data_IF_032212906566
#
_entry.id   IF_032212906566
#
_cell.length_a   1.000
_cell.length_b   1.000
_cell.length_c   1.000
_cell.angle_alpha   90.00
_cell.angle_beta   90.00
_cell.angle_gamma   90.00
#
_symmetry.space_group_name_H-M   'P 1'
#
loop_
_entity.id
_entity.type
_entity.pdbx_description
1 polymer ?
#
# COMPACT_ATOMS: atom_id res chain seq x y z
N UNK A 1 51.87 25.76 -9.10
CA UNK A 1 50.65 26.78 -9.65
C UNK A 1 49.87 25.58 -8.96
N UNK A 2 49.28 25.44 -8.18
CA UNK A 2 48.73 24.01 -7.84
C UNK A 2 46.68 24.72 -8.11
N UNK A 3 46.14 24.04 -9.08
CA UNK A 3 45.09 24.43 -9.41
C UNK A 3 43.97 23.15 -8.12
N UNK A 4 43.51 23.44 -7.55
CA UNK A 4 42.21 22.81 -6.93
C UNK A 4 41.07 22.58 -7.86
N UNK A 5 41.26 21.84 -8.02
CA UNK A 5 39.36 21.48 -8.66
C UNK A 5 38.23 20.95 -7.53
N UNK A 6 37.71 22.17 -7.16
CA UNK A 6 36.44 21.98 -5.99
C UNK A 6 35.71 20.96 -6.78
N UNK A 7 35.35 19.90 -7.12
CA UNK A 7 34.44 18.95 -7.13
C UNK A 7 33.00 19.13 -6.13
N UNK A 8 32.28 20.63 -6.88
CA UNK A 8 30.80 20.59 -6.44
C UNK A 8 29.97 19.52 -6.39
N UNK A 9 30.06 18.60 -5.59
CA UNK A 9 28.67 17.27 -5.82
C UNK A 9 28.07 18.16 -6.32
N UNK A 10 26.66 18.20 -6.97
CA UNK A 10 25.44 18.11 -6.85
C UNK A 10 25.00 17.03 -6.23
N UNK A 11 24.60 17.13 -5.12
CA UNK A 11 23.53 16.16 -5.01
C UNK A 11 21.88 16.30 -5.27
N UNK A 12 21.95 15.63 -6.08
CA UNK A 12 20.53 15.47 -6.66
C UNK A 12 19.28 15.39 -5.40
N UNK A 13 19.00 16.50 -4.79
CA UNK A 13 17.80 16.58 -4.17
C UNK A 13 16.47 15.71 -4.67
N UNK A 14 16.51 14.21 -4.65
CA UNK A 14 15.34 13.35 -5.20
C UNK A 14 13.96 14.19 -4.18
N UNK A 15 13.34 14.97 -5.15
CA UNK A 15 11.67 15.66 -5.02
C UNK A 15 11.08 14.66 -4.11
N UNK A 16 10.87 14.83 -2.94
CA UNK A 16 9.99 14.20 -2.70
C UNK A 16 8.85 14.11 -2.44
N UNK A 17 7.99 12.38 -3.09
CA UNK A 17 6.55 12.48 -3.70
C UNK A 17 5.78 12.64 -2.21
N UNK A 18 4.77 13.59 -3.04
CA UNK A 18 3.81 13.74 -1.34
C UNK A 18 2.89 13.08 -2.12
N UNK A 19 1.70 12.54 -1.11
CA UNK A 19 0.18 11.94 -0.58
C UNK A 19 -0.68 13.32 -0.98
N UNK A 20 -1.29 13.38 -1.85
CA UNK A 20 -2.57 14.48 -2.40
C UNK A 20 -3.81 13.86 -1.80
N UNK A 21 -4.70 14.97 -1.23
CA UNK A 21 -6.12 14.61 -1.00
C UNK A 21 -6.51 14.91 -2.06
N UNK A 22 -7.41 14.48 -2.94
CA UNK A 22 -8.25 14.84 -4.23
C UNK A 22 -9.49 14.83 -3.27
N UNK A 23 -10.54 14.27 -2.71
CA UNK A 23 -11.57 14.28 -2.54
C UNK A 23 -11.52 14.06 -0.65
N UNK A 24 -13.09 14.82 -0.46
CA UNK A 24 -13.57 14.00 0.58
C UNK A 24 -14.97 14.71 0.83
N UNK A 25 -15.81 14.71 1.49
CA UNK A 25 -17.35 15.39 1.66
C UNK A 25 -17.06 16.37 2.26
N UNK A 26 -16.33 16.05 3.70
CA UNK A 26 -15.61 16.63 5.22
C UNK A 26 -14.68 16.54 5.43
N UNK A 27 -13.82 17.73 5.88
CA UNK A 27 -12.47 17.90 6.22
C UNK A 27 -13.15 18.69 7.62
N UNK A 28 -12.67 18.24 8.86
CA UNK A 28 -12.26 18.66 10.12
C UNK A 28 -11.08 18.40 10.65
N UNK A 29 -10.65 19.15 12.11
CA UNK A 29 -9.82 19.20 12.59
C UNK A 29 -10.42 19.10 13.92
N UNK A 30 -10.30 18.55 14.81
CA UNK A 30 -9.81 17.96 16.10
C UNK A 30 -8.99 18.73 17.34
N UNK A 31 -8.06 20.00 17.37
CA UNK A 31 -6.82 20.20 17.79
C UNK A 31 -6.86 19.49 19.61
N UNK A 32 -7.54 19.24 20.06
CA UNK A 32 -7.26 19.11 21.37
C UNK A 32 -7.09 17.72 21.97
N UNK A 33 -7.68 16.79 20.43
CA UNK A 33 -7.33 14.54 20.34
C UNK A 33 -6.34 14.82 19.47
N UNK A 34 -6.14 15.30 18.65
CA UNK A 34 -5.55 15.24 17.24
C UNK A 34 -5.04 15.93 17.10
N UNK A 35 -3.85 16.69 17.31
CA UNK A 35 -3.30 17.75 17.00
C UNK A 35 -2.63 18.19 15.56
N UNK A 36 -2.78 18.67 14.58
CA UNK A 36 -2.17 18.43 13.73
C UNK A 36 -2.43 17.64 12.23
N UNK A 37 -3.88 16.92 12.59
CA UNK A 37 -4.69 15.83 11.88
C UNK A 37 -5.57 16.23 10.97
N UNK A 38 -5.65 15.69 9.84
CA UNK A 38 -6.89 16.37 8.83
C UNK A 38 -8.00 15.16 9.50
N UNK A 39 -9.13 15.42 9.56
CA UNK A 39 -10.30 14.13 10.01
C UNK A 39 -11.02 14.36 8.81
N UNK A 40 -11.10 13.22 8.16
CA UNK A 40 -12.09 13.20 6.52
C UNK A 40 -12.74 12.10 6.61
N UNK A 41 -14.41 12.49 5.81
CA UNK A 41 -15.13 11.49 6.09
C UNK A 41 -15.83 11.44 4.36
N UNK A 42 -16.21 10.86 4.06
CA UNK A 42 -17.16 10.49 2.72
C UNK A 42 -16.58 10.81 1.52
N UNK A 43 -16.52 9.40 0.64
CA UNK A 43 -15.93 9.67 -0.54
C UNK A 43 -14.50 9.75 -0.80
N UNK A 44 -13.76 9.19 0.52
CA UNK A 44 -12.15 9.91 0.54
C UNK A 44 -11.56 9.20 -0.21
N UNK A 45 -10.46 10.12 -1.38
CA UNK A 45 -9.97 9.75 -2.37
C UNK A 45 -9.11 10.40 -2.42
N UNK A 46 -7.24 9.57 -2.45
CA UNK A 46 -6.12 10.35 -2.11
C UNK A 46 -5.17 9.88 -3.31
N UNK A 47 -4.31 10.68 -3.49
CA UNK A 47 -3.47 10.48 -5.01
C UNK A 47 -1.85 10.41 -4.45
N UNK A 48 -1.12 9.16 -4.44
CA UNK A 48 0.15 9.19 -4.51
C UNK A 48 1.00 8.78 -5.45
N UNK A 49 1.71 9.46 -6.62
CA UNK A 49 2.21 9.06 -7.81
C UNK A 49 1.12 8.33 -8.65
N UNK A 50 1.19 7.41 -9.28
CA UNK A 50 0.26 6.45 -10.04
C UNK A 50 -0.88 5.74 -9.27
N UNK A 51 -0.95 5.86 -7.59
CA UNK A 51 -1.56 5.21 -7.20
C UNK A 51 -2.86 6.22 -6.47
N UNK A 52 -4.00 5.56 -6.70
CA UNK A 52 -5.32 6.04 -5.74
C UNK A 52 -5.67 4.83 -4.90
N UNK A 53 -6.05 5.76 -3.89
CA UNK A 53 -6.54 5.28 -2.61
C UNK A 53 -7.58 5.71 -1.85
N UNK A 54 -8.88 4.87 -1.98
CA UNK A 54 -10.09 5.10 -1.64
C UNK A 54 -11.01 5.12 -0.60
N UNK A 55 -11.48 5.24 0.21
CA UNK A 55 -12.52 4.73 1.48
C UNK A 55 -13.43 5.31 2.06
N UNK A 56 -13.97 5.50 3.25
CA UNK A 56 -15.02 6.05 3.98
C UNK A 56 -14.81 7.08 4.54
N UNK A 57 -13.94 6.55 5.32
CA UNK A 57 -12.79 8.09 6.47
C UNK A 57 -11.62 7.90 6.48
N UNK A 58 -10.94 8.71 6.61
CA UNK A 58 -9.23 8.82 6.67
C UNK A 58 -8.83 10.10 7.98
N UNK A 59 -7.89 9.85 9.03
CA UNK A 59 -6.92 10.43 8.97
C UNK A 59 -5.85 10.67 8.54
N UNK A 60 -5.60 12.18 7.90
CA UNK A 60 -4.56 12.80 7.25
C UNK A 60 -3.45 13.31 8.03
N UNK A 61 -2.30 12.61 8.28
CA UNK A 61 -1.11 13.50 8.46
C UNK A 61 -0.39 14.34 7.53
N UNK A 62 -0.81 15.04 7.32
CA UNK A 62 0.04 15.95 6.23
C UNK A 62 1.50 15.94 6.20
N UNK A 63 1.83 16.48 7.44
CA UNK A 63 3.31 16.79 8.01
C UNK A 63 4.26 15.84 7.89
N UNK A 64 3.51 14.60 8.35
CA UNK A 64 4.04 13.15 8.12
C UNK A 64 3.80 12.50 7.05
N UNK A 65 3.12 12.87 5.70
CA UNK A 65 3.32 12.80 4.93
C UNK A 65 2.46 10.80 4.65
N UNK A 66 1.50 10.60 5.50
CA UNK A 66 0.75 9.57 5.45
C UNK A 66 -0.37 9.50 5.93
N UNK A 67 -1.06 8.69 6.29
CA UNK A 67 -2.61 8.73 6.26
C UNK A 67 -3.16 6.89 6.87
N UNK A 68 -4.17 7.06 7.91
CA UNK A 68 -4.68 5.86 8.18
C UNK A 68 -6.21 5.73 7.75
N UNK A 69 -6.68 5.20 6.28
CA UNK A 69 -7.85 4.72 5.85
C UNK A 69 -8.90 3.71 6.51
N UNK A 70 -9.87 3.94 6.72
CA UNK A 70 -10.73 3.79 6.88
C UNK A 70 -12.66 2.79 6.42
N UNK A 71 -12.75 1.53 6.31
CA UNK A 71 -13.66 1.36 5.89
C UNK A 71 -13.65 1.13 3.86
N UNK A 72 -14.37 0.14 3.31
CA UNK A 72 -13.92 -0.06 2.29
C UNK A 72 -12.56 0.29 1.66
N UNK A 73 -11.97 0.35 1.85
CA UNK A 73 -10.17 0.65 1.33
C UNK A 73 -10.04 0.39 -0.20
N UNK A 74 -9.92 0.84 -1.30
CA UNK A 74 -9.76 0.00 -1.88
C UNK A 74 -8.33 0.93 -2.41
N UNK A 75 -7.24 0.44 -3.15
CA UNK A 75 -6.15 1.23 -3.40
C UNK A 75 -6.01 0.50 -5.14
N UNK A 76 -5.64 1.35 -5.85
CA UNK A 76 -5.07 0.72 -7.32
C UNK A 76 -3.67 1.45 -7.52
N UNK A 77 -3.05 0.58 -8.25
CA UNK A 77 -1.78 0.68 -8.57
C UNK A 77 -1.89 0.63 -9.96
N UNK A 78 -1.40 1.65 -10.67
CA UNK A 78 -1.21 1.18 -12.59
C UNK A 78 -2.76 0.66 -12.93
N UNK A 79 -2.56 -0.06 -13.36
CA UNK A 79 -3.85 -0.90 -14.90
C UNK A 79 -3.72 -2.54 -14.03
N UNK A 80 -2.93 -2.97 -13.56
CA UNK A 80 -3.15 -4.54 -13.18
C UNK A 80 -3.07 -4.69 -11.85
N UNK A 81 -3.12 -4.29 -10.36
CA UNK A 81 -2.76 -4.23 -8.99
C UNK A 81 -4.13 -3.43 -8.56
N UNK A 82 -4.48 -4.18 -7.70
CA UNK A 82 -6.06 -3.56 -6.93
C UNK A 82 -5.47 -4.39 -5.69
N UNK A 83 -5.78 -3.35 -4.26
CA UNK A 83 -5.54 -4.20 -3.37
C UNK A 83 -6.99 -3.55 -2.62
N UNK A 84 -7.74 -4.21 -1.44
CA UNK A 84 -9.21 -3.88 -0.82
C UNK A 84 -8.68 -4.38 0.69
N UNK A 85 -9.51 -3.64 1.38
CA UNK A 85 -9.23 -3.63 3.13
C UNK A 85 -10.44 -2.99 3.91
N UNK A 86 -10.22 -3.47 5.37
CA UNK A 86 -10.89 -2.85 6.16
C UNK A 86 -9.88 -1.45 6.65
N UNK A 87 -8.91 -1.94 6.63
CA UNK A 87 -8.23 -0.34 7.19
C UNK A 87 -6.80 -0.92 6.05
N UNK A 88 -6.70 0.42 5.58
CA UNK A 88 -5.09 0.63 5.16
C UNK A 88 -4.76 1.93 6.30
N UNK A 89 -2.92 1.62 6.65
CA UNK A 89 -2.15 2.59 7.25
C UNK A 89 -1.16 2.87 6.04
N UNK A 90 -1.27 4.16 5.66
CA UNK A 90 0.09 4.07 4.30
C UNK A 90 1.04 5.38 4.61
N UNK A 91 2.15 5.23 4.59
CA UNK A 91 3.29 6.19 4.63
C UNK A 91 3.88 6.49 3.34
N UNK A 92 3.78 7.06 3.04
CA UNK A 92 4.41 8.07 1.96
C UNK A 92 5.45 8.15 1.57
N UNK A 93 6.41 8.06 2.41
CA UNK A 93 7.81 8.64 2.25
C UNK A 93 8.49 7.60 1.95
N UNK A 94 7.88 6.28 2.35
CA UNK A 94 8.65 4.93 2.18
C UNK A 94 7.57 4.07 1.22
N UNK A 95 6.54 4.88 0.54
CA UNK A 95 5.70 3.99 0.06
C UNK A 95 4.93 2.81 0.53
N UNK A 96 5.19 2.73 1.66
CA UNK A 96 4.61 1.59 2.37
C UNK A 96 2.88 1.10 2.77
N UNK A 97 2.13 0.31 2.47
CA UNK A 97 0.79 0.27 2.17
C UNK A 97 0.96 -0.95 3.01
N UNK A 98 0.07 -0.90 4.06
CA UNK A 98 -0.50 -2.08 5.22
C UNK A 98 -1.89 -2.39 5.54
N UNK A 99 -2.60 -2.98 4.66
CA UNK A 99 -3.82 -3.07 4.93
C UNK A 99 -3.71 -4.47 6.03
N UNK A 100 -5.27 -4.04 6.70
CA UNK A 100 -5.74 -5.14 7.89
C UNK A 100 -6.96 -5.48 7.78
N UNK A 101 -7.52 -6.44 8.02
CA UNK A 101 -9.14 -7.37 7.98
C UNK A 101 -9.34 -7.02 6.65
N UNK A 102 -10.11 -8.59 6.17
CA UNK A 102 -10.53 -8.51 4.93
C UNK A 102 -9.86 -8.13 3.90
N UNK A 103 -8.18 -8.75 3.90
CA UNK A 103 -7.69 -7.98 2.49
C UNK A 103 -7.75 -8.94 1.58
N UNK A 104 -8.13 -8.09 0.25
CA UNK A 104 -7.70 -9.08 -0.93
C UNK A 104 -6.97 -8.04 -1.55
N UNK A 105 -5.88 -8.67 -2.30
CA UNK A 105 -5.32 -8.30 -3.95
C UNK A 105 -5.36 -9.04 -4.70
N UNK A 106 -5.72 -8.05 -5.56
CA UNK A 106 -5.85 -9.33 -6.95
C UNK A 106 -4.83 -8.15 -8.04
N UNK A 107 -3.71 -9.09 -8.67
CA UNK A 107 -2.84 -8.93 -9.90
C UNK A 107 -3.14 -10.05 -10.62
N UNK A 108 -3.15 -9.29 -12.30
CA UNK A 108 -2.78 -10.53 -13.51
C UNK A 108 -3.81 -12.10 -13.23
N UNK A 109 -4.90 -11.58 -12.92
CA UNK A 109 -6.19 -13.07 -12.45
C UNK A 109 -5.69 -14.06 -11.25
N UNK A 110 -4.99 -13.41 -10.66
CA UNK A 110 -4.22 -14.17 -9.51
C UNK A 110 -4.48 -13.08 -8.37
N UNK A 111 -5.85 -13.83 -6.51
CA UNK A 111 -6.22 -13.07 -6.20
C UNK A 111 -5.55 -13.92 -4.62
N UNK A 112 -4.65 -12.44 -3.85
CA UNK A 112 -4.29 -13.22 -2.59
C UNK A 112 -4.95 -12.45 -1.79
N UNK A 113 -6.02 -13.56 -0.39
CA UNK A 113 -6.79 -13.29 0.54
C UNK A 113 -5.73 -13.44 1.67
N UNK A 114 -6.13 -12.83 2.94
CA UNK A 114 -5.27 -12.77 4.11
C UNK A 114 -6.31 -11.22 4.73
N UNK A 115 -5.58 -11.38 6.43
CA UNK A 115 -5.95 -10.44 7.20
C UNK A 115 -4.96 -9.62 7.50
N UNK A 116 -4.02 -9.67 7.13
CA UNK A 116 -2.39 -8.91 7.26
C UNK A 116 -1.65 -8.97 6.01
N UNK A 117 -1.63 -7.69 5.16
CA UNK A 117 -0.65 -7.59 4.05
C UNK A 117 -0.08 -6.48 3.98
N UNK A 118 1.39 -6.56 3.61
CA UNK A 118 2.24 -5.44 3.74
C UNK A 118 2.76 -5.14 2.42
N UNK A 119 2.10 -4.14 1.36
CA UNK A 119 3.26 -3.80 -0.05
C UNK A 119 3.72 -2.75 -0.06
N UNK A 120 5.11 -2.87 -0.25
CA UNK A 120 6.20 -2.19 -0.04
C UNK A 120 6.13 -1.61 -1.66
N UNK A 121 5.39 -0.44 -2.14
CA UNK A 121 5.48 -0.11 -3.56
C UNK A 121 6.96 0.36 -4.01
N UNK A 122 7.54 0.45 -3.19
CA UNK A 122 8.88 1.11 -3.79
C UNK A 122 9.67 0.36 -3.97
N UNK A 123 9.66 -1.18 -4.05
CA UNK A 123 10.27 -2.11 -4.13
C UNK A 123 9.23 -3.19 -4.60
N UNK A 124 8.11 -2.69 -5.11
CA UNK A 124 7.20 -3.77 -5.75
C UNK A 124 6.71 -5.46 -5.22
N UNK A 125 6.89 -5.39 -3.45
CA UNK A 125 6.85 -6.34 -2.95
C UNK A 125 5.45 -6.38 -2.10
N UNK A 126 4.58 -7.46 -2.02
CA UNK A 126 3.57 -7.82 -1.36
C UNK A 126 4.28 -9.12 -0.11
N UNK A 127 4.10 -8.69 1.08
CA UNK A 127 3.93 -10.04 1.82
C UNK A 127 3.02 -9.79 2.93
N UNK A 128 2.71 -11.55 3.40
CA UNK A 128 1.95 -11.67 4.45
C UNK A 128 2.88 -12.84 5.47
N UNK A 129 2.49 -12.98 6.87
CA UNK A 129 2.93 -13.72 7.71
C UNK A 129 1.93 -14.42 8.85
N UNK A 130 0.74 -13.96 8.80
CA UNK A 130 -0.34 -14.92 9.28
C UNK A 130 -1.20 -15.31 8.73
N UNK A 131 -0.92 -15.71 7.56
CA UNK A 131 -1.91 -17.04 7.10
C UNK A 131 -2.34 -16.29 5.54
N UNK A 132 -2.43 -16.85 4.49
CA UNK A 132 -3.28 -16.43 3.43
C UNK A 132 -2.96 -17.39 1.91
N UNK A 133 -4.02 -17.03 1.60
CA UNK A 133 -4.86 -17.82 0.37
C UNK A 133 -4.41 -17.12 -1.09
N UNK A 134 -4.09 -17.96 -1.85
CA UNK A 134 -3.58 -17.58 -3.43
C UNK A 134 -4.74 -18.37 -4.16
N UNK A 135 -5.29 -17.09 -4.61
CA UNK A 135 -6.33 -18.59 -6.06
C UNK A 135 -6.38 -17.80 -7.43
N UNK A 136 -5.57 -18.49 -8.46
CA UNK A 136 -6.07 -18.14 -9.66
C UNK A 136 -6.98 -19.24 -10.00
N UNK A 137 -7.11 -19.22 -11.88
CA UNK A 137 -7.95 -19.93 -12.60
C UNK A 137 -7.99 -21.24 -12.31
N UNK A 138 -6.82 -21.99 -11.98
CA UNK A 138 -6.23 -23.36 -11.85
C UNK A 138 -6.29 -24.06 -10.61
N UNK A 139 -5.47 -23.09 -9.58
CA UNK A 139 -4.92 -23.30 -7.98
C UNK A 139 -5.04 -22.48 -7.29
N UNK A 140 -4.94 -23.06 -5.74
CA UNK A 140 -5.35 -22.85 -4.86
C UNK A 140 -4.42 -23.05 -4.01
N UNK A 141 -3.46 -22.01 -3.38
CA UNK A 141 -2.42 -22.59 -2.75
C UNK A 141 -2.31 -21.20 -1.44
N UNK A 142 -2.26 -22.38 -0.44
CA UNK A 142 -2.44 -21.59 1.19
C UNK A 142 -1.04 -21.65 1.82
N UNK A 143 -0.71 -20.75 2.77
CA UNK A 143 0.40 -20.80 3.89
C UNK A 143 0.64 -20.16 5.16
N UNK A 144 1.70 -20.05 5.66
CA UNK A 144 1.46 -19.31 7.27
C UNK A 144 2.09 -17.76 6.12
N UNK A 145 3.11 -17.77 5.34
CA UNK A 145 3.63 -16.63 4.71
C UNK A 145 3.99 -16.65 3.49
N UNK A 146 3.91 -16.08 2.51
CA UNK A 146 4.22 -15.48 1.41
C UNK A 146 4.81 -14.28 1.22
N UNK A 147 5.51 -14.12 0.42
CA UNK A 147 5.93 -12.88 -0.92
C UNK A 147 5.88 -12.61 -2.06
N UNK A 148 5.18 -12.10 -2.83
CA UNK A 148 4.97 -11.86 -4.01
C UNK A 148 5.59 -10.49 -4.68
N UNK A 149 5.86 -10.74 -5.66
CA UNK A 149 6.97 -9.68 -6.73
C UNK A 149 6.19 -9.35 -7.76
N UNK A 150 5.18 -8.47 -8.02
CA UNK A 150 3.86 -8.61 -9.43
C UNK A 150 5.11 -8.32 -10.53
N UNK A 151 6.21 -6.89 -10.29
CA UNK A 151 6.97 -7.02 -11.79
C UNK A 151 7.17 -8.21 -12.34
N UNK A 152 8.00 -9.06 -11.91
CA UNK A 152 8.54 -10.16 -12.27
C UNK A 152 7.68 -11.40 -11.79
N UNK A 153 6.56 -11.74 -11.64
CA UNK A 153 5.89 -13.20 -11.33
C UNK A 153 6.87 -14.10 -9.88
N UNK A 154 7.11 -13.11 -9.01
CA UNK A 154 8.23 -14.51 -8.70
C UNK A 154 7.41 -14.40 -6.95
N UNK A 155 6.75 -15.95 -6.31
CA UNK A 155 6.41 -15.71 -5.28
C UNK A 155 7.07 -16.63 -4.53
N UNK A 156 7.29 -16.80 -3.05
CA UNK A 156 7.62 -17.65 -2.04
C UNK A 156 6.54 -17.92 -1.24
N UNK A 157 7.19 -19.23 -0.84
CA UNK A 157 5.72 -19.54 0.48
C UNK A 157 6.21 -20.00 1.22
N UNK A 158 5.97 -19.87 2.67
CA UNK A 158 6.52 -21.12 3.60
C UNK A 158 5.30 -21.55 4.70
N UNK A 159 5.46 -22.12 5.76
CA UNK A 159 4.83 -22.14 6.90
C UNK A 159 3.60 -23.19 6.22
N UNK A 160 3.47 -24.70 6.31
CA UNK A 160 1.93 -25.44 6.14
C UNK A 160 1.84 -25.16 4.79
N UNK A 161 2.65 -25.26 3.72
CA UNK A 161 2.42 -24.86 2.12
C UNK A 161 1.42 -26.06 2.13
N UNK A 162 0.09 -25.73 1.48
CA UNK A 162 -0.57 -26.41 0.78
C UNK A 162 -1.21 -26.13 -0.64
N UNK A 163 -1.22 -26.56 -1.84
CA UNK A 163 -1.30 -26.62 -3.32
C UNK A 163 -2.08 -27.48 -3.78
N UNK A 164 -3.41 -27.05 -3.62
CA UNK A 164 -4.86 -27.89 -4.28
C UNK A 164 -5.16 -27.22 -5.63
N UNK A 165 -5.02 -28.67 -6.44
CA UNK A 165 -5.24 -28.53 -8.06
C UNK A 165 -7.27 -28.99 -8.23
N UNK A 166 -8.27 -28.09 -8.73
CA UNK A 166 -9.16 -28.76 -9.15
C UNK A 166 -9.02 -30.22 -9.77
N UNK A 167 -9.89 -31.16 -9.58
CA UNK A 167 -9.75 -32.04 -10.71
C UNK A 167 -11.06 -32.47 -11.41
#
# INVERSE_FOLDING_TARGET
VLLFFCLCGYAEQKKQSLVYLEHSETLSFDEKRLPDVQILVGNVCFRHDSALMYCDSAYFFEKDNSLHAFGHVHLIQGDSLEGWGDVLYYYGDTKLAKFRRNVRLLHDGATLTTDYLNYDRAKDIAYYFEGGMIEDSINTLTSLRGQYTPYNDQAVFSGEVRLVHPN
#
